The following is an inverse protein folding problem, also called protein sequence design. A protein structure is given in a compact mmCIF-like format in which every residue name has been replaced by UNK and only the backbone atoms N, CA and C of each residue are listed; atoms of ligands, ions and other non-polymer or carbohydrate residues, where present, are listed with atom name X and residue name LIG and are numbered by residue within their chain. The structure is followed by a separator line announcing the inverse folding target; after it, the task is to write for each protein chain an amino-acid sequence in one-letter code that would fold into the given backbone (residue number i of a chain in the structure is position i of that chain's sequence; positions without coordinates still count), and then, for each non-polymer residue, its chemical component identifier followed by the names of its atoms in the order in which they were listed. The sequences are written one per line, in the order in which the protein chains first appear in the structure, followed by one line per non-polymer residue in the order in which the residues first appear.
data_IF_149093255726
#
_entry.id   IF_149093255726
#
_cell.length_a   1.000
_cell.length_b   1.000
_cell.length_c   1.000
_cell.angle_alpha   90.00
_cell.angle_beta   90.00
_cell.angle_gamma   90.00
#
_symmetry.space_group_name_H-M   'P 1'
#
loop_
_entity.id
_entity.type
_entity.pdbx_description
1 polymer ?
#
# COMPACT_ATOMS: atom_id res chain seq x y z
N UNK A 1 46.86 19.72 -18.83
CA UNK A 1 45.25 20.28 -18.76
C UNK A 1 44.22 19.06 -18.59
N UNK A 2 44.33 18.89 -17.94
CA UNK A 2 43.76 17.78 -17.04
C UNK A 2 41.99 17.98 -17.12
N UNK A 3 41.21 17.17 -17.72
CA UNK A 3 39.51 17.52 -17.96
C UNK A 3 39.13 16.42 -17.44
N UNK A 4 39.89 15.37 -16.41
CA UNK A 4 39.38 14.13 -16.76
C UNK A 4 38.49 13.78 -15.53
N UNK A 5 38.53 14.77 -14.16
CA UNK A 5 37.61 14.37 -13.12
C UNK A 5 36.05 14.03 -13.20
N UNK A 6 35.57 15.25 -13.66
CA UNK A 6 34.31 15.67 -13.30
C UNK A 6 33.29 14.15 -14.30
N UNK A 7 33.65 13.70 -15.21
CA UNK A 7 32.81 12.02 -15.40
C UNK A 7 32.71 11.50 -14.67
N UNK A 8 33.98 11.01 -14.02
CA UNK A 8 33.93 9.97 -12.77
C UNK A 8 33.12 10.11 -12.14
N UNK A 9 33.37 11.45 -11.20
CA UNK A 9 32.34 11.75 -9.78
C UNK A 9 30.82 11.39 -10.39
N UNK A 10 30.07 11.85 -11.64
CA UNK A 10 28.96 11.93 -11.93
C UNK A 10 28.36 10.24 -12.42
N UNK A 11 29.60 9.54 -12.83
CA UNK A 11 29.16 8.30 -12.74
C UNK A 11 28.96 7.47 -11.57
N UNK A 12 29.70 7.78 -10.43
CA UNK A 12 30.14 6.86 -9.27
C UNK A 12 28.81 7.80 -8.36
N UNK A 13 28.56 9.45 -8.52
CA UNK A 13 26.67 9.84 -8.17
C UNK A 13 25.46 8.72 -8.45
N UNK A 14 25.58 8.66 -10.02
CA UNK A 14 24.34 7.91 -10.69
C UNK A 14 24.67 6.42 -10.30
N UNK A 15 26.08 5.59 -10.10
CA UNK A 15 25.85 4.61 -9.57
C UNK A 15 25.73 4.50 -7.92
N UNK A 16 25.36 5.63 -7.06
CA UNK A 16 25.41 5.37 -5.88
C UNK A 16 24.09 5.43 -5.69
N UNK A 17 23.27 6.60 -6.43
CA UNK A 17 21.59 6.80 -6.82
C UNK A 17 21.19 5.35 -7.01
N UNK A 18 21.62 4.81 -8.09
CA UNK A 18 21.15 3.28 -8.47
C UNK A 18 20.82 2.28 -7.91
N UNK A 19 22.20 2.10 -6.88
CA UNK A 19 22.41 1.40 -5.71
C UNK A 19 21.52 1.48 -4.46
N UNK A 20 21.18 3.00 -4.18
CA UNK A 20 20.28 3.28 -3.33
C UNK A 20 19.08 2.73 -3.56
N UNK A 21 18.58 2.71 -4.62
CA UNK A 21 17.03 3.03 -5.13
C UNK A 21 16.87 1.56 -5.18
N UNK A 22 17.47 1.04 -5.77
CA UNK A 22 17.64 -0.63 -5.70
C UNK A 22 18.11 -1.26 -4.72
N UNK A 23 18.12 -0.50 -3.39
CA UNK A 23 18.72 -1.21 -1.60
C UNK A 23 17.15 -1.04 -0.83
N UNK A 24 16.55 0.54 -1.71
CA UNK A 24 15.40 1.01 -1.03
C UNK A 24 14.31 -0.28 -1.43
N UNK A 25 14.25 -0.49 -2.53
CA UNK A 25 13.22 -1.30 -3.15
C UNK A 25 13.57 -3.05 -2.80
N UNK A 26 14.62 -3.00 -2.15
CA UNK A 26 15.11 -4.62 -1.39
C UNK A 26 13.98 -4.35 0.02
N UNK A 27 14.80 -3.45 0.77
CA UNK A 27 13.87 -2.89 2.19
C UNK A 27 12.62 -3.30 2.22
N UNK A 28 11.80 -2.98 0.99
CA UNK A 28 10.17 -2.89 0.82
C UNK A 28 9.41 -4.47 0.86
N UNK A 29 10.66 -5.68 0.74
CA UNK A 29 10.38 -6.94 0.50
C UNK A 29 10.25 -7.59 1.70
N UNK A 30 11.14 -7.13 2.80
CA UNK A 30 11.73 -7.61 3.73
C UNK A 30 11.22 -8.05 5.38
N UNK A 31 10.29 -7.37 5.63
CA UNK A 31 9.35 -7.34 6.86
C UNK A 31 8.43 -8.27 7.25
N UNK A 32 9.18 -9.79 7.09
CA UNK A 32 8.22 -11.10 7.42
C UNK A 32 8.01 -10.95 8.73
N UNK A 33 7.19 -10.72 9.19
CA UNK A 33 6.18 -11.03 10.96
C UNK A 33 5.69 -12.30 10.30
N UNK A 34 5.76 -13.36 11.61
CA UNK A 34 5.92 -14.95 11.34
C UNK A 34 3.92 -15.25 11.13
N UNK A 35 4.11 -15.96 10.05
CA UNK A 35 2.53 -16.58 9.90
C UNK A 35 1.81 -16.62 10.83
N UNK A 36 0.03 -15.84 10.72
CA UNK A 36 -1.01 -16.20 11.85
C UNK A 36 -2.08 -17.21 11.09
N UNK A 37 -1.84 -17.09 10.03
CA UNK A 37 -2.88 -18.40 9.20
C UNK A 37 -1.98 -19.68 8.81
N UNK A 38 -1.41 -20.54 9.71
CA UNK A 38 -1.51 -22.33 9.27
C UNK A 38 -3.07 -22.59 8.68
N UNK A 39 -3.64 -22.09 7.84
CA UNK A 39 -4.22 -22.91 6.55
C UNK A 39 -3.15 -22.93 5.99
N UNK A 40 -3.74 -24.50 5.25
CA UNK A 40 -2.66 -25.28 4.41
C UNK A 40 -2.78 -24.34 2.92
N UNK A 41 -2.44 -24.87 1.76
CA UNK A 41 -1.99 -24.19 0.33
C UNK A 41 -3.21 -24.27 -0.32
N UNK A 42 -4.24 -23.86 0.14
CA UNK A 42 -5.19 -23.05 -0.55
C UNK A 42 -4.45 -22.25 -1.65
N UNK A 43 -4.96 -22.65 -2.67
CA UNK A 43 -4.00 -21.44 -3.90
C UNK A 43 -4.45 -20.27 -3.40
N UNK A 44 -3.19 -19.01 -3.00
CA UNK A 44 -4.23 -18.20 -2.31
C UNK A 44 -4.46 -17.16 -3.64
N UNK A 45 -4.59 -17.33 -4.71
CA UNK A 45 -4.83 -16.80 -5.84
C UNK A 45 -6.71 -16.76 -5.46
N UNK A 46 -7.26 -17.82 -5.32
CA UNK A 46 -8.86 -17.93 -4.80
C UNK A 46 -9.32 -17.58 -3.74
N UNK A 47 -8.84 -16.24 -2.92
CA UNK A 47 -9.18 -15.95 -1.89
C UNK A 47 -9.53 -14.43 -1.93
N UNK A 48 -10.56 -14.57 -1.45
CA UNK A 48 -11.70 -12.93 -1.72
C UNK A 48 -11.84 -12.58 -0.76
N UNK A 49 -10.96 -11.31 0.38
CA UNK A 49 -11.31 -10.49 1.27
C UNK A 49 -12.32 -9.07 1.17
N UNK A 50 -12.98 -8.55 1.61
CA UNK A 50 -13.61 -7.43 1.76
C UNK A 50 -13.26 -7.04 3.13
N UNK A 51 -12.28 -5.68 3.45
CA UNK A 51 -11.91 -4.71 4.70
C UNK A 51 -13.27 -4.26 4.85
N UNK A 52 -14.08 -3.95 5.76
CA UNK A 52 -15.08 -2.87 6.05
C UNK A 52 -14.62 -2.42 7.15
N UNK A 53 -14.55 -0.96 7.32
CA UNK A 53 -14.27 0.30 8.19
C UNK A 53 -15.59 1.12 8.09
N UNK A 54 -15.35 1.95 9.17
CA UNK A 54 -17.07 2.78 9.86
C UNK A 54 -16.08 4.25 8.66
N UNK A 55 -14.88 4.27 9.13
CA UNK A 55 -14.61 5.96 8.76
C UNK A 55 -13.30 5.72 7.50
N UNK A 56 -13.24 6.68 6.85
CA UNK A 56 -11.97 6.93 6.24
C UNK A 56 -10.91 6.91 7.24
N UNK A 57 -9.27 6.70 7.03
CA UNK A 57 -8.38 6.32 7.78
C UNK A 57 -8.18 4.95 8.99
N UNK A 58 -9.52 4.32 9.24
CA UNK A 58 -9.09 2.80 9.74
C UNK A 58 -8.27 2.12 8.93
N UNK A 59 -8.54 2.16 8.14
CA UNK A 59 -7.41 1.04 6.94
C UNK A 59 -6.23 1.00 7.20
N UNK A 60 -5.64 2.20 7.32
CA UNK A 60 -4.10 2.35 7.57
C UNK A 60 -4.18 2.27 9.26
N UNK A 61 -4.84 2.84 10.00
CA UNK A 61 -4.95 2.92 11.75
C UNK A 61 -4.82 1.47 12.41
N UNK A 62 -5.98 0.85 11.67
CA UNK A 62 -6.17 -0.34 12.38
C UNK A 62 -5.78 -1.84 11.48
N UNK A 63 -6.21 -1.49 10.09
CA UNK A 63 -5.95 -2.34 9.13
C UNK A 63 -4.61 -2.91 8.18
N UNK A 64 -3.74 -2.13 8.33
CA UNK A 64 -3.23 -1.56 7.58
C UNK A 64 -2.33 -3.33 7.63
N UNK A 65 -2.24 -3.94 8.95
CA UNK A 65 -0.93 -5.26 8.56
C UNK A 65 -1.68 -6.16 7.99
N UNK A 66 -3.14 -5.87 8.39
CA UNK A 66 -3.94 -7.16 7.74
C UNK A 66 -3.55 -7.39 6.20
N UNK A 67 -4.41 -6.28 5.44
CA UNK A 67 -4.31 -5.92 4.16
C UNK A 67 -2.81 -6.47 3.55
N UNK A 68 -2.03 -5.88 4.28
CA UNK A 68 -0.38 -6.32 3.63
C UNK A 68 0.03 -7.62 3.58
N UNK A 69 -0.76 -8.03 5.10
CA UNK A 69 -0.27 -9.70 5.10
C UNK A 69 -1.16 -10.59 4.14
N UNK A 70 -2.72 -10.22 3.99
CA UNK A 70 -3.29 -10.65 2.89
C UNK A 70 -3.20 -10.26 1.27
N UNK A 71 -2.70 -9.30 0.79
CA UNK A 71 -1.87 -8.70 -0.34
C UNK A 71 -0.42 -9.81 -0.67
N UNK A 72 0.25 -10.49 0.65
CA UNK A 72 1.61 -11.40 0.02
C UNK A 72 1.27 -12.26 0.08
N UNK A 73 -0.21 -12.99 0.13
CA UNK A 73 -0.63 -14.28 0.07
C UNK A 73 -1.58 -14.47 -1.23
N UNK A 74 -1.36 -12.91 -1.83
CA UNK A 74 -2.03 -12.59 -3.51
C UNK A 74 -3.62 -13.23 -3.15
N UNK A 75 -4.00 -12.52 -2.24
CA UNK A 75 -5.70 -12.53 -1.97
C UNK A 75 -6.77 -11.43 -3.04
N UNK A 76 -7.35 -11.43 -3.44
CA UNK A 76 -8.36 -10.24 -3.89
C UNK A 76 -8.85 -9.39 -2.86
N UNK A 77 -8.52 -7.95 -2.89
CA UNK A 77 -9.03 -6.97 -2.23
C UNK A 77 -9.74 -6.17 -2.01
N UNK A 78 -10.79 -6.11 -1.25
CA UNK A 78 -11.52 -5.05 -1.82
C UNK A 78 -11.92 -3.85 -0.59
N UNK A 79 -12.30 -2.78 -0.01
CA UNK A 79 -12.25 -2.37 0.75
C UNK A 79 -13.88 -1.70 0.78
N UNK A 80 -14.68 -1.51 1.66
CA UNK A 80 -15.89 -0.81 1.77
C UNK A 80 -15.70 0.17 3.06
N UNK A 81 -15.72 1.49 2.96
CA UNK A 81 -16.29 2.10 3.92
C UNK A 81 -17.63 2.77 4.33
N UNK A 82 -18.25 2.41 5.32
CA UNK A 82 -19.76 2.82 5.97
C UNK A 82 -20.06 4.58 5.85
N UNK A 83 -18.99 5.00 6.04
CA UNK A 83 -19.24 6.57 5.98
C UNK A 83 -17.95 7.41 5.21
N UNK A 84 -18.87 8.84 4.60
CA UNK A 84 -17.73 9.29 4.11
C UNK A 84 -16.71 10.11 4.95
N UNK A 85 -16.84 10.25 6.18
CA UNK A 85 -16.48 10.67 7.51
C UNK A 85 -16.65 12.40 7.71
N UNK A 86 -17.63 13.00 6.63
CA UNK A 86 -18.18 14.13 6.69
C UNK A 86 -18.33 15.14 7.31
N UNK A 87 -18.14 14.86 9.02
CA UNK A 87 -18.55 15.58 9.99
C UNK A 87 -18.11 17.25 9.89
N UNK A 88 -16.73 17.25 9.32
CA UNK A 88 -16.30 18.41 9.21
C UNK A 88 -16.50 19.05 8.06
N UNK A 89 -17.40 18.49 7.10
CA UNK A 89 -17.35 19.42 5.47
C UNK A 89 -16.79 18.59 4.60
N UNK A 90 -15.75 17.79 5.02
CA UNK A 90 -14.68 17.35 4.16
C UNK A 90 -14.96 15.84 3.59
N UNK A 91 -15.76 15.56 3.93
CA UNK A 91 -16.06 13.78 2.90
C UNK A 91 -15.64 13.60 1.98
N UNK A 92 -16.08 14.67 0.71
CA UNK A 92 -14.97 14.62 -0.72
C UNK A 92 -13.48 14.59 -0.52
N UNK A 93 -13.13 15.58 0.20
CA UNK A 93 -11.62 15.20 0.45
C UNK A 93 -11.62 13.58 1.05
N UNK A 94 -11.18 13.22 2.06
CA UNK A 94 -11.56 12.03 3.05
C UNK A 94 -11.51 10.64 2.33
N UNK A 95 -12.68 10.57 0.89
CA UNK A 95 -12.57 9.82 0.24
C UNK A 95 -11.49 9.42 -1.07
N UNK A 96 -11.61 11.21 -0.97
CA UNK A 96 -9.93 10.88 -1.99
C UNK A 96 -8.77 10.68 -1.48
N UNK A 97 -8.55 10.85 0.09
CA UNK A 97 -7.61 9.72 0.73
C UNK A 97 -7.42 8.50 1.39
N UNK A 98 -8.91 8.22 1.03
CA UNK A 98 -9.10 7.26 1.23
C UNK A 98 -8.60 5.87 -0.11
N UNK A 99 -9.05 6.24 -1.11
CA UNK A 99 -8.90 6.06 -2.43
C UNK A 99 -7.11 5.62 -2.58
N UNK A 100 -6.42 7.01 -2.31
CA UNK A 100 -4.99 7.04 -2.62
C UNK A 100 -4.21 5.94 -1.14
N UNK A 101 -4.73 6.14 0.13
CA UNK A 101 -4.65 5.21 1.17
C UNK A 101 -4.32 3.84 0.49
N UNK A 102 -5.61 2.95 0.06
CA UNK A 102 -5.92 2.04 -0.38
C UNK A 102 -5.26 1.97 -1.53
N UNK A 103 -4.54 2.60 -2.53
CA UNK A 103 -3.75 2.09 -3.42
C UNK A 103 -2.35 2.27 -2.81
N UNK A 104 -1.90 2.49 -1.78
CA UNK A 104 -0.62 2.21 -1.37
C UNK A 104 -0.34 0.88 -0.81
N UNK A 105 -1.80 0.48 0.18
CA UNK A 105 -2.00 -0.76 0.63
C UNK A 105 -2.07 -2.10 -0.30
N UNK A 106 -2.62 -1.75 -1.63
CA UNK A 106 -2.01 -2.54 -2.97
C UNK A 106 -3.57 -2.72 -3.26
N UNK A 107 -4.75 -2.04 -2.61
CA UNK A 107 -6.33 -2.36 -2.89
C UNK A 107 -6.32 -1.13 -4.01
N UNK A 108 -6.87 -1.81 -5.59
CA UNK A 108 -7.39 -0.87 -7.02
C UNK A 108 -8.20 -0.05 -6.15
N UNK A 109 -8.40 1.14 -7.11
CA UNK A 109 -9.28 2.54 -6.54
C UNK A 109 -10.55 1.87 -7.21
N UNK A 110 -10.62 0.68 -7.95
CA UNK A 110 -11.88 0.03 -8.61
C UNK A 110 -12.40 -0.74 -7.69
N UNK A 111 -11.68 -0.99 -6.65
CA UNK A 111 -11.84 -2.29 -5.49
C UNK A 111 -12.65 -1.27 -3.97
N UNK A 112 -12.59 0.26 -4.40
CA UNK A 112 -12.63 0.59 -3.36
C UNK A 112 -14.17 1.53 -3.23
N UNK A 113 -14.90 1.28 -2.15
CA UNK A 113 -16.45 1.65 -2.25
C UNK A 113 -16.49 2.71 -1.17
N UNK A 114 -17.04 3.95 -1.19
CA UNK A 114 -17.65 4.73 0.16
C UNK A 114 -19.34 5.11 0.02
N UNK A 115 -19.63 4.51 0.97
CA UNK A 115 -21.02 4.54 1.04
C UNK A 115 -21.17 6.15 2.18
N UNK A 116 -22.67 6.71 1.29
CA UNK A 116 -22.88 7.57 1.59
C UNK A 116 -24.15 7.91 1.76
N UNK A 117 -24.99 7.65 2.66
CA UNK A 117 -26.11 7.66 3.13
C UNK A 117 -26.15 9.33 3.80
N UNK A 118 -26.43 10.35 3.18
CA UNK A 118 -27.34 11.63 3.57
C UNK A 118 -28.71 11.63 3.39
#
# INVERSE_FOLDING_TARGET
MALAPLGSFLVALLALVWLGSRWLRRRGAGWGHRTLCAAGPARADDVHALVVTAHPDDEAMFFAPTILSLGRFRAQLWLLCCSSGNYYNQGEIRKKELVQSCAVLGIPPSNVTVIDHR
#
